data_IF_643577745155
#
_entry.id   IF_643577745155
#
_cell.length_a   1.000
_cell.length_b   1.000
_cell.length_c   1.000
_cell.angle_alpha   90.00
_cell.angle_beta   90.00
_cell.angle_gamma   90.00
#
_symmetry.space_group_name_H-M   'P 1'
#
loop_
_entity.id
_entity.type
_entity.pdbx_description
1 polymer ?
#
# COMPACT_ATOMS: atom_id res chain seq x y z
N UNK A 1 -9.84 51.25 65.85
CA UNK A 1 -11.54 50.70 65.52
C UNK A 1 -12.17 51.97 65.02
N UNK A 2 -12.29 51.88 63.91
CA UNK A 2 -13.61 52.01 62.89
C UNK A 2 -13.73 51.06 61.33
N UNK A 3 -14.61 51.05 61.34
CA UNK A 3 -15.20 50.46 59.92
C UNK A 3 -15.52 51.48 59.00
N UNK A 4 -15.15 51.27 57.34
CA UNK A 4 -15.80 51.93 56.58
C UNK A 4 -15.76 51.52 55.49
N UNK A 5 -16.91 50.09 55.21
CA UNK A 5 -17.70 49.96 53.96
C UNK A 5 -17.97 51.21 52.68
N UNK A 6 -17.72 50.87 51.66
CA UNK A 6 -17.86 49.65 50.37
C UNK A 6 -17.53 50.44 49.01
N UNK A 7 -16.62 49.97 48.13
CA UNK A 7 -17.77 50.17 46.86
C UNK A 7 -17.23 49.24 45.74
N UNK A 8 -18.06 48.49 45.36
CA UNK A 8 -18.24 47.60 44.33
C UNK A 8 -17.85 48.56 42.71
N UNK A 9 -16.96 47.71 42.10
CA UNK A 9 -16.59 47.80 40.67
C UNK A 9 -16.42 46.92 40.00
N UNK A 10 -17.36 45.88 39.43
CA UNK A 10 -16.86 45.33 38.75
C UNK A 10 -16.66 45.65 37.20
N UNK A 11 -15.83 45.61 37.47
CA UNK A 11 -14.95 45.60 35.69
C UNK A 11 -14.77 44.48 34.69
N UNK A 12 -15.49 44.09 33.46
CA UNK A 12 -15.34 42.90 32.74
C UNK A 12 -14.24 43.61 31.91
N UNK A 13 -13.09 42.99 31.74
CA UNK A 13 -12.07 43.64 30.55
C UNK A 13 -11.70 41.66 30.11
N UNK A 14 -12.35 42.26 28.28
CA UNK A 14 -12.28 41.26 27.48
C UNK A 14 -10.82 40.50 27.28
N UNK A 15 -10.79 39.65 27.18
CA UNK A 15 -9.77 39.07 26.77
C UNK A 15 -9.28 39.06 25.20
N UNK A 16 -8.46 39.97 24.97
CA UNK A 16 -7.68 39.88 23.83
C UNK A 16 -6.53 39.25 23.86
N UNK A 17 -6.46 37.96 23.52
CA UNK A 17 -4.86 37.61 22.89
C UNK A 17 -4.59 37.97 21.97
N UNK A 18 -3.91 39.30 21.65
CA UNK A 18 -3.26 39.39 20.42
C UNK A 18 -2.33 38.11 19.94
N UNK A 19 -2.57 37.50 19.64
CA UNK A 19 -1.49 36.29 19.05
C UNK A 19 -0.93 36.73 17.77
N UNK A 20 0.01 38.00 17.68
CA UNK A 20 0.72 37.67 16.26
C UNK A 20 0.95 36.83 15.55
N UNK A 21 0.73 36.28 14.84
CA UNK A 21 1.43 35.37 13.84
C UNK A 21 2.56 36.11 12.93
N UNK A 22 3.89 35.49 13.04
CA UNK A 22 4.90 35.67 12.16
C UNK A 22 5.50 34.79 12.26
N UNK A 23 5.67 34.37 10.97
CA UNK A 23 6.68 32.80 10.60
C UNK A 23 6.25 31.71 10.85
N UNK A 24 6.19 31.28 9.12
CA UNK A 24 6.00 29.58 9.71
C UNK A 24 7.67 29.00 9.74
N UNK A 25 7.46 28.75 10.89
CA UNK A 25 8.08 26.72 10.63
C UNK A 25 7.28 25.47 9.99
N UNK A 26 7.32 25.70 8.48
CA UNK A 26 6.93 24.44 8.08
C UNK A 26 8.03 23.58 8.56
N UNK A 27 7.46 22.44 9.92
CA UNK A 27 7.93 21.26 9.97
C UNK A 27 7.87 20.28 9.09
N UNK A 28 8.40 20.18 8.35
CA UNK A 28 8.06 18.72 7.29
C UNK A 28 7.17 18.09 7.77
N UNK A 29 5.78 17.80 7.28
CA UNK A 29 5.05 17.01 7.58
C UNK A 29 5.39 15.34 7.96
N UNK A 30 5.43 14.48 8.38
CA UNK A 30 5.68 13.26 8.56
C UNK A 30 6.23 12.53 6.74
N UNK A 31 6.90 12.39 6.63
CA UNK A 31 6.81 11.70 4.99
C UNK A 31 5.89 10.05 5.28
N UNK A 32 5.00 10.28 4.77
CA UNK A 32 3.87 9.29 5.32
C UNK A 32 4.51 7.93 4.57
N UNK A 33 5.30 6.81 5.59
CA UNK A 33 5.59 5.44 5.31
C UNK A 33 4.86 4.57 5.09
N UNK A 34 3.81 5.19 4.26
CA UNK A 34 3.01 4.11 3.07
C UNK A 34 3.25 3.93 1.77
N UNK A 35 4.10 4.45 1.11
CA UNK A 35 4.64 3.76 -0.10
C UNK A 35 5.79 3.47 -0.16
N UNK A 36 6.32 2.11 -0.39
CA UNK A 36 7.83 1.77 -0.47
C UNK A 36 7.93 0.97 -1.61
N UNK A 37 6.90 0.61 -2.42
CA UNK A 37 6.97 -0.41 -3.31
C UNK A 37 7.43 -0.02 -4.67
N UNK A 38 7.94 1.48 -4.28
CA UNK A 38 8.58 2.37 -5.42
C UNK A 38 9.88 2.73 -5.95
N UNK A 39 10.30 1.91 -5.21
CA UNK A 39 12.13 2.08 -4.59
C UNK A 39 12.81 0.90 -4.80
N UNK A 40 13.82 1.04 -4.60
CA UNK A 40 14.64 -0.13 -4.33
C UNK A 40 14.24 -1.23 -2.79
N UNK A 41 14.21 -2.39 -3.66
CA UNK A 41 13.63 -3.45 -2.85
C UNK A 41 14.82 -3.59 -1.53
N UNK A 42 14.35 -2.92 -0.79
CA UNK A 42 15.48 -3.24 0.88
C UNK A 42 15.64 -4.95 0.93
N UNK A 43 14.97 -5.47 0.45
CA UNK A 43 14.79 -7.57 0.90
C UNK A 43 15.66 -7.49 -0.26
N UNK A 44 16.68 -7.07 -1.49
CA UNK A 44 16.78 -7.40 -2.67
C UNK A 44 18.17 -8.89 -2.18
N UNK A 45 18.50 -8.61 -1.40
CA UNK A 45 20.02 -9.50 -0.65
C UNK A 45 19.43 -10.40 0.02
N UNK A 46 18.32 -10.95 0.78
CA UNK A 46 17.57 -11.98 1.03
C UNK A 46 16.90 -12.51 -0.44
N UNK A 47 16.91 -12.43 -1.40
CA UNK A 47 15.97 -13.34 -2.28
C UNK A 47 16.87 -14.55 -2.49
N UNK A 48 16.32 -15.54 -2.89
CA UNK A 48 16.84 -16.67 -3.62
C UNK A 48 16.42 -17.07 -4.99
N UNK A 49 16.79 -16.25 -5.92
CA UNK A 49 16.28 -17.66 -7.54
C UNK A 49 17.69 -18.16 -8.19
N UNK A 50 17.12 -19.40 -8.33
CA UNK A 50 17.62 -20.68 -8.75
C UNK A 50 16.40 -21.53 -9.63
N UNK A 51 15.41 -20.30 -9.89
CA UNK A 51 14.36 -21.50 -10.58
C UNK A 51 14.53 -21.26 -11.73
N UNK A 52 14.47 -22.57 -12.59
CA UNK A 52 14.57 -22.41 -14.25
C UNK A 52 13.22 -21.57 -14.76
N UNK A 53 13.76 -20.17 -14.78
CA UNK A 53 12.53 -19.56 -15.81
C UNK A 53 13.05 -19.41 -16.87
N UNK A 54 12.75 -20.35 -17.87
CA UNK A 54 12.79 -20.48 -19.29
C UNK A 54 11.33 -20.69 -19.82
N UNK A 55 10.27 -20.48 -18.93
CA UNK A 55 8.91 -20.19 -18.89
C UNK A 55 8.30 -18.95 -18.90
N UNK A 56 9.57 -17.80 -18.49
CA UNK A 56 8.90 -16.40 -18.27
C UNK A 56 9.95 -15.91 -16.62
N UNK A 57 10.16 -15.05 -16.62
CA UNK A 57 10.91 -14.28 -15.71
C UNK A 57 9.62 -14.29 -14.67
N UNK A 58 9.75 -14.33 -12.95
CA UNK A 58 9.11 -13.88 -12.46
C UNK A 58 8.75 -12.59 -11.61
N UNK A 59 8.36 -11.57 -11.89
CA UNK A 59 8.20 -9.84 -11.56
C UNK A 59 6.87 -9.82 -11.18
N UNK A 60 7.12 -9.51 -9.56
CA UNK A 60 5.82 -9.11 -8.56
C UNK A 60 5.55 -7.22 -9.12
N UNK A 61 4.45 -6.56 -9.88
CA UNK A 61 4.51 -5.60 -10.08
C UNK A 61 4.35 -4.88 -8.74
N UNK A 62 5.36 -3.65 -8.68
CA UNK A 62 4.99 -2.60 -7.35
C UNK A 62 3.68 -2.06 -6.88
N UNK A 63 2.79 -1.88 -7.79
CA UNK A 63 1.81 -1.41 -7.34
C UNK A 63 0.33 -1.73 -8.28
N UNK A 64 -1.16 -1.69 -7.83
CA UNK A 64 -1.92 -1.95 -8.31
C UNK A 64 -3.31 -1.12 -8.07
N UNK A 65 -4.57 -1.06 -7.94
CA UNK A 65 -5.63 -0.26 -8.09
C UNK A 65 -6.83 -0.92 -7.72
N UNK A 66 -7.29 -2.07 -6.53
CA UNK A 66 -8.62 -2.19 -6.77
C UNK A 66 -9.55 -1.73 -6.42
N UNK A 67 -10.10 -0.76 -7.19
CA UNK A 67 -11.04 -0.28 -7.81
C UNK A 67 -12.67 -0.21 -8.52
N UNK A 68 -12.25 -1.52 -9.31
CA UNK A 68 -13.18 -2.54 -9.66
C UNK A 68 -13.48 -2.22 -11.28
N UNK A 69 -12.33 -0.93 -11.89
CA UNK A 69 -13.12 -0.60 -12.93
C UNK A 69 -12.29 -1.36 -14.08
N UNK A 70 -11.65 -2.67 -13.83
CA UNK A 70 -11.20 -3.34 -15.09
C UNK A 70 -9.84 -3.27 -15.49
N UNK A 71 -9.12 -2.12 -14.41
CA UNK A 71 -7.59 -1.83 -14.98
C UNK A 71 -7.05 -2.58 -13.46
N UNK A 72 -6.07 -3.14 -13.29
CA UNK A 72 -5.24 -3.26 -12.46
C UNK A 72 -5.28 -3.73 -11.18
N UNK A 73 -6.40 -4.36 -11.24
CA UNK A 73 -7.54 -4.22 -9.77
C UNK A 73 -6.99 -5.25 -8.63
N UNK A 74 -5.65 -6.31 -9.34
CA UNK A 74 -5.32 -6.95 -8.16
C UNK A 74 -3.48 -6.99 -8.33
N UNK A 75 -3.14 -7.62 -7.56
CA UNK A 75 -1.87 -7.68 -7.30
C UNK A 75 -1.19 -8.92 -8.52
N UNK A 76 -0.44 -8.16 -9.67
CA UNK A 76 -0.39 -9.12 -10.68
C UNK A 76 1.23 -9.35 -10.12
N UNK A 77 1.60 -10.84 -10.62
CA UNK A 77 3.13 -11.39 -10.52
C UNK A 77 2.72 -12.01 -12.16
N UNK A 78 3.80 -11.38 -12.51
CA UNK A 78 4.13 -11.48 -13.85
C UNK A 78 4.43 -13.38 -14.59
N UNK A 79 3.89 -13.98 -14.96
CA UNK A 79 4.48 -15.28 -15.48
C UNK A 79 4.62 -16.47 -14.55
N UNK A 80 3.81 -16.08 -12.94
CA UNK A 80 3.45 -16.89 -12.49
C UNK A 80 2.27 -18.18 -12.65
N UNK A 81 1.53 -18.07 -13.37
CA UNK A 81 0.82 -18.95 -14.10
C UNK A 81 1.62 -20.41 -14.50
N UNK A 82 2.82 -19.85 -14.97
CA UNK A 82 3.69 -21.15 -15.15
C UNK A 82 3.93 -22.10 -13.83
N UNK A 83 4.35 -21.39 -12.80
CA UNK A 83 4.65 -22.19 -11.64
C UNK A 83 3.77 -22.64 -10.78
N UNK A 84 2.85 -23.79 -10.44
CA UNK A 84 1.72 -24.06 -10.40
C UNK A 84 2.08 -24.54 -8.42
N UNK A 85 3.40 -24.47 -8.48
CA UNK A 85 3.93 -25.18 -6.63
C UNK A 85 4.19 -23.58 -6.53
N UNK A 86 3.52 -22.14 -6.02
CA UNK A 86 3.73 -21.16 -5.98
C UNK A 86 2.70 -21.05 -4.32
N UNK A 87 3.10 -20.01 -3.87
CA UNK A 87 2.76 -19.47 -2.32
C UNK A 87 2.92 -17.91 -2.48
N UNK A 88 2.30 -16.98 -2.55
CA UNK A 88 1.84 -15.59 -2.28
C UNK A 88 1.67 -15.51 -0.62
N UNK A 89 2.10 -14.65 0.17
CA UNK A 89 1.85 -14.32 1.24
C UNK A 89 1.90 -12.99 1.55
N UNK A 90 1.08 -12.01 1.66
CA UNK A 90 0.99 -10.52 2.11
C UNK A 90 0.90 -10.17 3.55
N UNK A 91 1.47 -9.57 3.96
CA UNK A 91 1.52 -8.81 5.53
C UNK A 91 1.29 -7.40 4.76
N UNK A 92 0.66 -7.06 6.40
CA UNK A 92 0.98 -5.19 6.79
C UNK A 92 2.30 -5.11 7.27
N UNK A 93 2.79 -3.73 7.62
CA UNK A 93 3.81 -3.09 7.94
C UNK A 93 4.10 -4.02 9.12
N UNK A 94 3.34 -4.63 10.14
CA UNK A 94 3.69 -4.89 11.44
C UNK A 94 4.12 -6.26 11.38
N UNK A 95 4.00 -7.33 10.05
CA UNK A 95 4.63 -8.72 10.39
C UNK A 95 2.94 -9.30 9.82
N UNK A 96 1.89 -9.01 10.35
CA UNK A 96 0.78 -9.41 10.47
C UNK A 96 0.35 -10.06 8.82
N UNK A 97 -0.05 -11.47 8.78
CA UNK A 97 -0.39 -12.32 7.83
C UNK A 97 -1.81 -11.65 6.78
N UNK A 98 -2.28 -10.44 6.05
CA UNK A 98 -3.49 -10.33 6.32
C UNK A 98 -4.21 -11.32 4.99
N UNK A 99 -2.87 -12.23 3.68
CA UNK A 99 -3.54 -12.95 2.99
C UNK A 99 -2.50 -13.88 2.71
N UNK A 100 -2.82 -15.34 2.45
CA UNK A 100 -1.68 -15.69 2.36
C UNK A 100 -2.69 -17.32 1.10
N UNK A 101 -2.13 -17.58 0.11
CA UNK A 101 -2.55 -18.89 -0.74
C UNK A 101 -1.59 -19.52 -1.63
N UNK A 102 -1.67 -20.98 -1.43
CA UNK A 102 -1.18 -21.67 -2.39
C UNK A 102 -1.67 -21.90 -4.00
N UNK A 103 -0.84 -22.13 -4.92
CA UNK A 103 -1.17 -21.61 -6.10
C UNK A 103 -1.68 -20.18 -6.51
N UNK A 104 -1.26 -19.22 -6.09
CA UNK A 104 -1.76 -18.23 -6.89
C UNK A 104 -1.66 -18.15 -8.47
N UNK A 105 -3.03 -17.40 -8.74
CA UNK A 105 -2.94 -16.82 -10.26
C UNK A 105 -3.26 -15.65 -10.25
N UNK A 106 -2.97 -14.80 -11.23
CA UNK A 106 -3.47 -13.68 -11.74
C UNK A 106 -5.13 -13.99 -12.23
N UNK A 107 -5.08 -14.24 -13.02
CA UNK A 107 -6.52 -14.14 -13.72
C UNK A 107 -7.54 -15.87 -13.81
N UNK A 108 -8.53 -16.05 -14.00
CA UNK A 108 -9.55 -17.23 -14.27
C UNK A 108 -9.48 -17.24 -16.08
N UNK A 109 -8.60 -17.93 -16.05
CA UNK A 109 -8.19 -18.85 -17.68
C UNK A 109 -9.72 -19.27 -18.18
N UNK A 110 -10.47 -19.41 -17.58
CA UNK A 110 -11.53 -20.31 -17.96
C UNK A 110 -12.22 -19.00 -18.54
N UNK A 111 -12.72 -18.36 -18.62
CA UNK A 111 -13.54 -17.07 -17.94
C UNK A 111 -13.23 -16.51 -19.17
N UNK A 112 -14.02 -15.63 -20.44
CA UNK A 112 -13.65 -14.01 -21.07
C UNK A 112 -15.36 -13.36 -20.67
N UNK A 113 -14.55 -11.93 -20.33
CA UNK A 113 -13.24 -11.60 -20.13
C UNK A 113 -12.52 -11.98 -19.09
N UNK A 114 -10.91 -12.24 -18.82
CA UNK A 114 -10.32 -12.61 -17.88
C UNK A 114 -10.96 -11.77 -16.63
N UNK A 115 -11.12 -12.50 -15.31
CA UNK A 115 -11.18 -11.64 -13.88
C UNK A 115 -10.37 -12.18 -13.42
N UNK A 116 -9.74 -11.30 -12.60
CA UNK A 116 -9.06 -12.08 -11.08
C UNK A 116 -9.31 -13.22 -10.70
N UNK A 117 -8.32 -14.10 -10.66
CA UNK A 117 -8.79 -15.11 -10.25
C UNK A 117 -9.41 -15.31 -8.52
N UNK A 118 -9.85 -16.55 -7.94
CA UNK A 118 -10.06 -16.51 -6.77
C UNK A 118 -8.73 -16.30 -5.73
N UNK A 119 -7.93 -16.77 -6.26
CA UNK A 119 -6.43 -16.28 -4.98
C UNK A 119 -5.86 -15.37 -5.73
N UNK A 120 -6.02 -14.45 -6.46
CA UNK A 120 -5.39 -13.21 -6.40
C UNK A 120 -5.62 -12.27 -5.47
N UNK A 121 -4.71 -11.39 -5.00
CA UNK A 121 -4.87 -10.21 -4.30
C UNK A 121 -5.71 -9.34 -4.43
N UNK A 122 -6.56 -8.68 -4.17
CA UNK A 122 -7.66 -8.06 -4.35
C UNK A 122 -7.38 -6.50 -3.16
N UNK A 123 -6.81 -6.50 -2.34
CA UNK A 123 -6.55 -5.69 -1.57
C UNK A 123 -7.73 -5.89 -0.23
N UNK A 124 -7.78 -7.03 -0.11
CA UNK A 124 -8.99 -7.49 1.24
C UNK A 124 -8.32 -8.47 2.34
N UNK A 125 -8.56 -8.41 3.26
CA UNK A 125 -8.00 -8.93 4.45
C UNK A 125 -8.97 -10.22 4.05
N UNK A 126 -7.98 -11.44 3.97
CA UNK A 126 -8.73 -12.76 3.73
C UNK A 126 -9.54 -13.22 5.13
N UNK A 127 -9.20 -12.82 6.17
CA UNK A 127 -10.35 -13.45 7.61
C UNK A 127 -11.63 -13.25 7.51
N UNK A 128 -11.77 -12.00 6.87
CA UNK A 128 -13.06 -11.38 7.06
C UNK A 128 -13.75 -10.48 5.80
N UNK A 129 -12.81 -10.66 4.59
CA UNK A 129 -13.22 -9.42 3.48
C UNK A 129 -13.05 -8.59 3.79
N UNK A 130 -12.89 -7.92 4.82
CA UNK A 130 -12.58 -6.98 4.71
C UNK A 130 -11.19 -5.91 3.93
N UNK A 131 -12.31 -4.52 3.45
CA UNK A 131 -10.79 -3.21 2.79
C UNK A 131 -9.90 -3.05 3.51
N UNK A 132 -8.62 -3.36 3.34
CA UNK A 132 -7.27 -3.28 3.72
C UNK A 132 -7.08 -1.85 3.11
N UNK A 133 -6.67 -0.86 4.20
CA UNK A 133 -6.12 0.40 4.18
C UNK A 133 -5.22 0.90 2.81
N UNK A 134 -5.44 1.76 2.02
CA UNK A 134 -4.67 2.08 1.09
C UNK A 134 -3.07 2.10 1.32
N UNK A 135 -1.95 1.89 0.56
CA UNK A 135 -0.85 2.14 1.24
C UNK A 135 0.22 0.36 1.09
N UNK A 136 1.22 0.44 1.70
CA UNK A 136 2.10 -0.76 1.81
C UNK A 136 2.29 -2.06 2.40
N UNK A 137 2.49 -2.52 1.16
CA UNK A 137 2.52 -4.32 2.12
C UNK A 137 3.43 -4.60 1.87
N UNK A 138 3.94 -5.85 2.79
CA UNK A 138 5.02 -6.55 2.18
C UNK A 138 4.91 -7.97 1.62
N UNK A 139 5.26 -8.18 0.90
CA UNK A 139 4.82 -9.71 0.32
C UNK A 139 6.10 -10.68 0.47
N UNK A 140 5.55 -11.87 0.45
CA UNK A 140 6.22 -13.10 0.04
C UNK A 140 6.05 -13.98 -1.03
N UNK A 141 6.95 -14.42 -1.77
CA UNK A 141 6.94 -15.29 -3.02
C UNK A 141 7.93 -16.35 -2.62
N UNK A 142 7.04 -17.71 -3.06
CA UNK A 142 7.71 -18.80 -2.78
C UNK A 142 7.87 -19.80 -3.61
N UNK A 143 8.67 -20.34 -4.89
CA UNK A 143 7.78 -21.24 -6.29
C UNK A 143 9.13 -22.26 -5.76
N UNK A 144 7.94 -23.40 -6.03
CA UNK A 144 8.54 -24.55 -4.99
C UNK A 144 9.11 -24.88 -3.57
N UNK A 145 9.97 -24.02 -3.45
CA UNK A 145 10.68 -24.10 -1.98
C UNK A 145 11.51 -23.00 -1.79
N UNK A 146 11.88 -22.34 -0.63
CA UNK A 146 12.37 -21.28 -0.46
C UNK A 146 13.72 -21.52 -0.92
N UNK A 147 14.79 -22.84 -1.06
CA UNK A 147 15.78 -22.96 -1.72
C UNK A 147 15.73 -22.45 -3.10
N UNK A 148 14.85 -23.03 -3.99
CA UNK A 148 14.32 -22.94 -5.08
C UNK A 148 14.75 -21.33 -5.65
N UNK A 149 12.75 -20.42 -5.19
CA UNK A 149 12.50 -19.54 -5.54
C UNK A 149 11.89 -18.45 -4.34
N UNK A 150 12.76 -17.53 -3.67
CA UNK A 150 12.24 -16.79 -2.41
C UNK A 150 12.55 -15.31 -2.96
N UNK A 151 10.77 -14.60 -3.11
CA UNK A 151 11.36 -13.21 -3.23
C UNK A 151 10.63 -12.83 -1.95
N UNK A 152 10.98 -11.33 -1.44
CA UNK A 152 10.08 -10.22 -0.55
C UNK A 152 10.46 -9.07 -1.35
N UNK A 153 9.53 -8.33 -0.86
CA UNK A 153 9.33 -6.89 -1.77
C UNK A 153 8.40 -6.32 -0.87
N UNK A 154 7.70 -5.23 -1.31
CA UNK A 154 6.74 -4.00 -0.99
C UNK A 154 5.81 -3.93 -2.32
N UNK A 155 4.53 -4.43 -1.90
CA UNK A 155 3.25 -4.03 -3.07
C UNK A 155 2.50 -2.92 -2.65
N UNK A 156 2.22 -1.49 -3.59
CA UNK A 156 1.62 -0.75 -2.48
C UNK A 156 -0.31 -0.75 -3.49
N UNK A 157 -1.27 -0.46 -3.07
CA UNK A 157 -2.56 0.10 -3.60
C UNK A 157 -3.27 1.15 -3.20
N UNK A 158 -3.87 1.83 -4.17
CA UNK A 158 -4.75 2.89 -4.03
C UNK A 158 -5.93 2.99 -4.57
N UNK A 159 -7.05 3.35 -4.12
CA UNK A 159 -8.32 2.90 -4.98
C UNK A 159 -9.00 4.47 -5.23
N UNK A 160 -8.52 5.28 -5.19
CA UNK A 160 -9.02 6.79 -5.49
C UNK A 160 -8.02 7.80 -5.72
N UNK A 161 -8.03 8.57 -6.66
CA UNK A 161 -7.12 9.41 -7.25
C UNK A 161 -6.43 10.59 -5.70
N UNK A 162 -7.07 10.90 -4.62
CA UNK A 162 -6.55 11.42 -3.48
C UNK A 162 -5.94 10.77 -2.49
N UNK A 163 -5.65 9.80 -2.83
CA UNK A 163 -5.09 8.50 -2.33
C UNK A 163 -3.28 8.68 -2.96
N UNK A 164 -3.55 9.32 -4.00
CA UNK A 164 -2.13 9.25 -4.85
C UNK A 164 -1.76 10.99 -4.82
N UNK A 165 -2.27 12.30 -4.02
CA UNK A 165 -2.18 13.17 -3.50
C UNK A 165 -0.37 13.17 -2.76
N UNK A 166 -0.11 13.87 -4.26
CA UNK A 166 1.94 14.38 -2.97
C UNK A 166 2.85 13.21 -3.59
N UNK A 167 2.65 12.52 -3.90
CA UNK A 167 3.56 11.31 -4.85
C UNK A 167 4.03 11.03 -5.79
N UNK A 168 5.28 10.55 -6.40
CA UNK A 168 6.11 10.21 -7.88
C UNK A 168 6.17 8.83 -7.49
N UNK A 169 4.60 8.48 -8.57
CA UNK A 169 4.90 6.94 -8.89
C UNK A 169 5.87 6.88 -9.86
N UNK A 170 6.44 7.88 -10.26
CA UNK A 170 7.26 7.64 -11.80
C UNK A 170 7.90 6.22 -11.47
N UNK A 171 8.39 5.74 -10.75
CA UNK A 171 9.03 4.58 -10.89
C UNK A 171 8.17 3.06 -10.93
N UNK A 172 7.29 3.54 -10.70
CA UNK A 172 5.90 2.33 -10.38
C UNK A 172 4.77 2.02 -11.60
N UNK A 173 4.46 3.86 -12.50
CA UNK A 173 4.03 3.88 -13.52
C UNK A 173 4.36 3.00 -14.86
N UNK A 174 5.75 2.73 -15.13
CA UNK A 174 6.46 2.33 -16.69
C UNK A 174 5.47 1.25 -17.29
N UNK A 175 4.99 0.50 -16.89
CA UNK A 175 3.97 -0.36 -17.74
C UNK A 175 2.68 -0.48 -17.20
N UNK A 176 1.67 0.23 -16.71
CA UNK A 176 0.27 0.01 -15.76
C UNK A 176 -0.33 1.10 -16.08
N UNK A 177 -1.34 1.25 -17.44
CA UNK A 177 -2.47 2.30 -17.19
C UNK A 177 -3.38 2.03 -16.82
N UNK A 178 -3.84 2.84 -15.91
CA UNK A 178 -4.86 2.98 -15.35
C UNK A 178 -5.58 4.39 -14.95
N UNK A 179 -6.64 4.74 -15.35
CA UNK A 179 -7.31 5.43 -15.37
C UNK A 179 -7.59 6.45 -14.10
N UNK A 180 -7.05 5.92 -12.88
CA UNK A 180 -7.25 6.86 -11.70
C UNK A 180 -5.93 7.17 -11.50
N UNK A 181 -4.34 7.21 -11.79
CA UNK A 181 -3.08 7.07 -11.50
C UNK A 181 -2.82 8.77 -12.68
N UNK A 182 -3.72 8.59 -14.02
CA UNK A 182 -3.75 9.44 -15.22
C UNK A 182 -4.30 10.82 -14.93
N UNK A 183 -5.38 11.01 -13.82
CA UNK A 183 -6.27 12.21 -13.55
C UNK A 183 -5.74 13.49 -13.03
#
# INVERSE_FOLDING_TARGET
MNKKITNLTLILIALFLNYGCDDSNDEPEPELETFLCCGENPFANSNVDNLDQTLGEIEAVGMFTPNNDGFNDHFEIQNIEFYQNNTVTIYDLDDNVVFETQSYNNVDETVFPQNPSENAFLGLNQADDSELEFGSYKYKIVIENEETFLEYGYVCFIREPEQANGMSFINCIDSQFDPIIEQ
#
